data_IF_884212816465
#
_entry.id   IF_884212816465
#
_cell.length_a   1.000
_cell.length_b   1.000
_cell.length_c   1.000
_cell.angle_alpha   90.00
_cell.angle_beta   90.00
_cell.angle_gamma   90.00
#
_symmetry.space_group_name_H-M   'P 1'
#
loop_
_entity.id
_entity.type
_entity.pdbx_description
1 polymer ?
#
# COMPACT_ATOMS: atom_id res chain seq x y z
N UNK A 1 9.11 -5.94 -10.49
CA UNK A 1 8.02 -4.65 -11.22
C UNK A 1 7.30 -3.75 -10.60
N UNK A 2 7.02 -2.70 -10.31
CA UNK A 2 6.12 -1.90 -9.49
C UNK A 2 4.92 -2.11 -10.28
N UNK A 3 4.21 -2.28 -9.84
CA UNK A 3 2.50 -2.10 -9.87
C UNK A 3 1.54 -1.00 -8.49
N UNK A 4 1.05 0.19 -9.05
CA UNK A 4 0.71 1.09 -7.93
C UNK A 4 -0.33 1.38 -8.36
N UNK A 5 -1.42 1.07 -7.34
CA UNK A 5 -2.83 1.22 -7.36
C UNK A 5 -3.15 2.16 -6.08
N UNK A 6 -4.33 3.19 -6.56
CA UNK A 6 -5.14 3.55 -5.73
C UNK A 6 -6.01 3.14 -4.47
N UNK A 7 -5.90 2.58 -3.25
CA UNK A 7 -6.69 1.73 -2.50
C UNK A 7 -8.36 2.19 -2.90
N UNK A 8 -9.07 0.94 -2.59
CA UNK A 8 -10.07 1.27 -2.44
C UNK A 8 -11.18 1.36 -4.00
N UNK A 9 -9.93 1.40 -5.27
CA UNK A 9 -10.51 1.22 -6.55
C UNK A 9 -10.78 -0.88 -6.57
N UNK A 10 -11.86 -1.03 -7.70
CA UNK A 10 -11.17 -2.79 -7.63
C UNK A 10 -10.33 -2.70 -8.34
N UNK A 11 -9.49 -3.73 -7.83
CA UNK A 11 -7.95 -3.80 -8.51
C UNK A 11 -8.68 -4.40 -9.99
N UNK A 12 -8.52 -3.53 -10.76
CA UNK A 12 -9.26 -3.75 -12.32
C UNK A 12 -7.97 -4.63 -12.58
N UNK A 13 -8.29 -5.55 -13.44
CA UNK A 13 -7.04 -6.50 -14.19
C UNK A 13 -6.29 -5.32 -14.95
N UNK A 14 -6.56 -4.65 -15.44
CA UNK A 14 -6.43 -4.08 -16.06
C UNK A 14 -4.18 -2.84 -15.95
N UNK A 15 -4.11 -3.27 -14.35
CA UNK A 15 -2.78 -3.21 -14.31
C UNK A 15 -1.88 -4.01 -14.02
N UNK A 16 -2.10 -4.94 -13.52
CA UNK A 16 -1.61 -6.41 -13.15
C UNK A 16 -1.89 -6.91 -14.66
N UNK A 17 -2.81 -7.01 -15.32
CA UNK A 17 -2.70 -7.74 -16.50
C UNK A 17 -1.79 -7.39 -17.69
N UNK A 18 -0.96 -6.05 -17.51
CA UNK A 18 0.09 -5.47 -18.17
C UNK A 18 1.34 -6.15 -17.59
N UNK A 19 1.20 -6.75 -15.73
CA UNK A 19 2.44 -7.08 -15.65
C UNK A 19 2.68 -8.26 -15.88
N UNK A 20 1.32 -9.60 -16.06
CA UNK A 20 1.55 -10.59 -16.38
C UNK A 20 2.14 -11.01 -17.36
N UNK A 21 1.97 -9.70 -18.69
CA UNK A 21 2.87 -9.94 -19.96
C UNK A 21 4.23 -10.29 -19.89
N UNK A 22 5.06 -10.07 -18.89
CA UNK A 22 6.57 -9.72 -18.00
C UNK A 22 6.52 -10.49 -17.25
N UNK A 23 5.39 -11.11 -16.18
CA UNK A 23 5.78 -11.37 -15.01
C UNK A 23 4.65 -12.51 -14.96
N UNK A 24 4.21 -13.28 -15.85
CA UNK A 24 3.30 -14.09 -15.51
C UNK A 24 2.91 -15.11 -14.31
N UNK A 25 3.95 -15.07 -13.00
CA UNK A 25 3.89 -15.59 -12.10
C UNK A 25 3.75 -15.11 -11.08
N UNK A 26 3.45 -13.45 -11.31
CA UNK A 26 3.89 -12.58 -10.24
C UNK A 26 5.22 -12.64 -9.33
N UNK A 27 6.35 -13.10 -10.22
CA UNK A 27 7.24 -13.48 -8.90
C UNK A 27 8.16 -12.22 -8.36
N UNK A 28 8.20 -11.35 -9.59
CA UNK A 28 9.01 -9.80 -9.68
C UNK A 28 7.91 -9.14 -9.18
N UNK A 29 7.20 -9.04 -9.56
CA UNK A 29 5.96 -8.10 -9.26
C UNK A 29 5.63 -7.74 -7.58
N UNK A 30 5.31 -6.32 -7.27
CA UNK A 30 5.02 -5.95 -6.03
C UNK A 30 3.95 -5.27 -6.23
N UNK A 31 3.12 -5.40 -5.51
CA UNK A 31 1.77 -4.14 -5.87
C UNK A 31 1.71 -3.18 -4.39
N UNK A 32 1.88 -1.82 -4.93
CA UNK A 32 1.80 -0.91 -3.75
C UNK A 32 0.15 -0.05 -4.26
N UNK A 33 -0.34 0.05 -3.10
CA UNK A 33 -1.44 0.65 -2.52
C UNK A 33 -1.23 1.89 -1.90
N UNK A 34 -1.77 2.78 -2.64
CA UNK A 34 -1.65 4.16 -2.32
C UNK A 34 -3.02 5.01 -1.58
N UNK A 35 -3.01 5.99 -1.13
CA UNK A 35 -4.02 6.79 -0.66
C UNK A 35 -4.92 5.94 0.80
N UNK A 36 -4.16 5.34 2.03
CA UNK A 36 -4.92 4.41 2.70
C UNK A 36 -5.80 5.40 3.71
N UNK A 37 -5.64 6.92 3.60
CA UNK A 37 -6.24 8.02 4.34
C UNK A 37 -7.67 8.12 3.86
N UNK A 38 -7.88 7.77 2.33
CA UNK A 38 -9.25 8.20 1.70
C UNK A 38 -10.40 7.18 2.47
N UNK A 39 -10.22 5.77 3.15
CA UNK A 39 -10.93 5.16 3.08
C UNK A 39 -10.93 4.61 4.82
N UNK A 40 -10.60 5.49 5.68
CA UNK A 40 -9.97 5.45 7.28
C UNK A 40 -11.61 5.28 8.06
N UNK A 41 -12.27 6.11 7.31
CA UNK A 41 -14.13 5.95 7.68
C UNK A 41 -14.54 5.14 7.98
N UNK A 42 -14.19 4.09 6.69
CA UNK A 42 -14.91 2.46 6.50
C UNK A 42 -14.33 1.35 6.65
N UNK A 43 -13.27 1.49 7.50
CA UNK A 43 -12.57 0.40 8.23
C UNK A 43 -13.37 -0.09 9.34
N UNK A 44 -13.67 -0.95 9.66
CA UNK A 44 -14.07 -1.35 11.13
C UNK A 44 -12.88 -2.42 10.96
N UNK A 45 -13.04 -3.31 12.87
CA UNK A 45 -11.78 -4.32 12.84
C UNK A 45 -12.69 -5.51 11.92
N UNK A 46 -13.65 -5.39 11.48
CA UNK A 46 -14.14 -7.41 11.44
C UNK A 46 -13.48 -6.78 9.50
N UNK A 47 -13.41 -5.58 8.75
CA UNK A 47 -12.95 -5.62 7.37
C UNK A 47 -11.46 -5.20 7.10
N UNK A 48 -10.96 -4.42 8.22
CA UNK A 48 -9.34 -3.65 8.09
C UNK A 48 -8.54 -4.80 7.34
N UNK A 49 -8.50 -6.24 7.80
CA UNK A 49 -7.51 -6.92 7.32
C UNK A 49 -8.02 -7.88 6.21
N UNK A 50 -8.74 -7.83 5.30
CA UNK A 50 -9.72 -7.90 4.14
C UNK A 50 -9.34 -6.98 3.20
N UNK A 51 -9.16 -5.63 4.09
CA UNK A 51 -8.88 -4.76 2.93
C UNK A 51 -7.59 -4.83 2.93
N UNK A 52 -6.84 -4.76 4.20
CA UNK A 52 -5.05 -5.01 3.69
C UNK A 52 -4.48 -6.01 2.51
N UNK A 53 -5.82 -7.05 2.94
CA UNK A 53 -5.40 -8.24 1.99
C UNK A 53 -5.64 -7.80 0.31
N UNK A 54 -6.51 -6.99 0.39
CA UNK A 54 -6.60 -6.08 -0.84
C UNK A 54 -8.15 -7.03 -1.35
N UNK A 55 -8.57 -6.83 -2.40
CA UNK A 55 -10.24 -6.82 -3.02
C UNK A 55 -9.68 -7.85 -4.25
N UNK A 56 -10.80 -8.52 -5.04
CA UNK A 56 -10.61 -9.54 -5.97
C UNK A 56 -9.61 -10.64 -6.14
N UNK A 57 -9.49 -11.14 -7.33
CA UNK A 57 -8.42 -12.19 -7.35
C UNK A 57 -7.18 -11.71 -7.46
N UNK A 58 -6.86 -11.17 -6.35
CA UNK A 58 -5.20 -10.90 -6.51
C UNK A 58 -4.14 -12.51 -6.37
N UNK A 59 -3.49 -12.84 -7.26
CA UNK A 59 -2.67 -13.92 -7.15
C UNK A 59 -2.14 -14.02 -5.62
N UNK A 60 -1.92 -15.43 -5.12
CA UNK A 60 -1.66 -15.81 -3.66
C UNK A 60 -0.04 -15.08 -3.32
N UNK A 61 0.61 -15.55 -4.61
CA UNK A 61 2.04 -14.90 -4.54
C UNK A 61 2.53 -13.77 -4.49
N UNK A 62 1.90 -12.65 -5.10
CA UNK A 62 1.81 -11.30 -4.89
C UNK A 62 1.96 -10.64 -3.60
N UNK A 63 3.44 -10.19 -3.75
CA UNK A 63 4.06 -9.01 -2.82
C UNK A 63 3.27 -7.75 -2.38
N UNK A 64 2.67 -7.24 -1.49
CA UNK A 64 1.91 -6.08 -1.06
C UNK A 64 2.85 -5.70 0.00
N UNK A 65 2.67 -4.42 -0.75
CA UNK A 65 2.90 -2.84 0.50
C UNK A 65 1.56 -1.78 -0.05
N UNK A 66 1.29 -1.10 1.41
CA UNK A 66 0.92 -0.12 1.42
C UNK A 66 1.53 1.57 1.96
N UNK A 67 1.63 2.12 0.87
CA UNK A 67 2.10 3.20 0.82
C UNK A 67 1.23 4.28 0.36
N UNK A 68 1.21 5.51 1.73
CA UNK A 68 0.91 6.70 1.55
C UNK A 68 1.68 7.73 1.13
N UNK A 69 1.10 8.39 -0.45
CA UNK A 69 1.74 9.72 -0.65
C UNK A 69 1.82 10.66 0.18
N UNK A 70 2.57 11.68 0.64
CA UNK A 70 1.87 13.30 1.56
C UNK A 70 1.06 13.71 0.51
N UNK A 71 -0.14 14.23 0.85
CA UNK A 71 -0.69 15.46 -0.26
C UNK A 71 -0.67 16.57 0.57
N UNK A 72 -1.06 17.43 -0.29
CA UNK A 72 -0.99 18.69 0.13
C UNK A 72 -1.67 19.80 -0.51
N UNK A 73 -2.36 20.51 -0.05
CA UNK A 73 -3.20 21.84 -0.64
C UNK A 73 -2.40 22.86 -1.23
N UNK A 74 -2.27 23.25 -2.48
CA UNK A 74 -1.41 24.15 -3.17
C UNK A 74 -0.40 23.84 -3.46
N UNK A 75 0.53 25.20 -4.11
CA UNK A 75 2.08 24.87 -5.32
C UNK A 75 3.07 24.62 -4.35
N UNK A 76 3.09 24.61 -2.94
CA UNK A 76 4.51 24.76 -1.89
C UNK A 76 4.25 23.58 -0.91
N UNK A 77 4.91 22.51 -0.91
CA UNK A 77 4.65 21.52 0.24
C UNK A 77 5.34 22.56 1.29
N UNK A 78 4.31 22.26 2.41
CA UNK A 78 4.13 22.96 4.00
C UNK A 78 5.65 22.46 4.95
N UNK A 79 6.36 21.32 4.15
CA UNK A 79 7.64 20.38 5.06
C UNK A 79 8.09 19.55 3.75
N UNK A 80 9.43 19.31 3.43
CA UNK A 80 10.27 18.60 3.24
C UNK A 80 9.70 17.28 2.92
N UNK A 81 9.68 16.50 1.88
CA UNK A 81 8.89 15.57 1.03
C UNK A 81 8.71 14.12 1.75
N UNK A 82 10.56 14.31 2.28
CA UNK A 82 10.77 12.90 3.09
C UNK A 82 10.54 12.80 4.83
N UNK A 83 10.05 14.18 4.72
CA UNK A 83 9.89 14.41 6.37
C UNK A 83 7.62 13.80 6.47
N UNK A 84 7.19 14.59 5.63
CA UNK A 84 5.44 14.44 5.23
C UNK A 84 5.80 13.03 5.14
N UNK A 85 6.34 12.16 4.35
CA UNK A 85 6.22 10.85 4.31
C UNK A 85 6.62 9.72 5.32
N UNK A 86 7.09 9.97 5.76
CA UNK A 86 7.72 9.63 7.39
C UNK A 86 6.09 9.58 8.14
N UNK A 87 5.54 10.75 8.48
CA UNK A 87 4.74 11.53 9.53
C UNK A 87 3.19 10.67 8.77
N UNK A 88 2.88 10.53 7.66
CA UNK A 88 1.95 9.83 6.70
C UNK A 88 1.74 8.33 6.81
N UNK A 89 3.03 7.64 6.86
CA UNK A 89 3.63 6.29 7.19
C UNK A 89 3.18 6.03 8.59
N UNK A 90 3.81 6.97 9.80
CA UNK A 90 3.24 7.00 11.08
C UNK A 90 1.61 7.18 11.51
N UNK A 91 1.17 7.87 10.65
CA UNK A 91 -0.23 8.04 10.95
C UNK A 91 -1.40 6.51 10.38
N UNK A 92 -0.34 6.25 9.63
CA UNK A 92 -1.34 4.71 8.82
C UNK A 92 -1.20 3.66 9.90
N UNK A 93 -0.07 3.18 10.37
CA UNK A 93 0.13 2.39 11.19
C UNK A 93 -0.54 2.64 12.38
N UNK A 94 -0.33 4.27 13.01
CA UNK A 94 -1.57 4.31 13.82
C UNK A 94 -2.69 4.08 13.81
N UNK A 95 -3.48 4.29 12.39
CA UNK A 95 -4.66 4.46 12.06
C UNK A 95 -5.28 3.04 12.25
N UNK A 96 -4.32 2.35 11.23
CA UNK A 96 -4.48 0.87 11.02
C UNK A 96 -4.29 0.13 12.89
N UNK A 97 -3.48 0.20 13.51
CA UNK A 97 -3.46 -0.64 14.65
C UNK A 97 -4.72 -0.15 15.50
N UNK A 98 -4.95 1.06 15.61
CA UNK A 98 -6.16 0.87 16.56
C UNK A 98 -7.33 0.55 16.27
N UNK A 99 -7.58 0.35 14.56
CA UNK A 99 -8.67 -0.44 13.87
C UNK A 99 -8.67 -1.74 13.66
N UNK A 100 -7.82 -2.70 14.33
CA UNK A 100 -7.46 -4.03 14.41
C UNK A 100 -6.47 -4.58 13.50
N UNK A 101 -5.92 -4.01 12.69
CA UNK A 101 -4.58 -4.69 11.92
C UNK A 101 -3.78 -5.37 12.40
N UNK A 102 -4.07 -6.85 11.68
CA UNK A 102 -2.95 -8.04 12.25
C UNK A 102 -1.69 -7.26 12.14
N UNK A 103 -1.19 -7.72 12.92
CA UNK A 103 0.68 -7.39 13.24
C UNK A 103 1.47 -7.85 11.66
N UNK A 104 1.07 -8.62 10.87
CA UNK A 104 1.40 -9.10 9.80
C UNK A 104 1.59 -8.46 8.55
N UNK A 105 0.39 -7.57 8.66
CA UNK A 105 0.25 -5.80 7.76
C UNK A 105 1.13 -4.95 7.90
N UNK A 106 1.68 -4.93 9.25
CA UNK A 106 1.74 -3.50 10.12
C UNK A 106 4.02 -3.75 9.16
N UNK A 107 4.24 -4.75 8.83
CA UNK A 107 5.71 -5.01 8.51
C UNK A 107 5.54 -4.37 6.58
N UNK A 108 4.33 -4.18 6.42
CA UNK A 108 4.19 -3.66 4.92
C UNK A 108 3.54 -2.60 4.83
N UNK A 109 2.88 -1.56 5.93
CA UNK A 109 2.45 -0.03 5.82
C UNK A 109 4.03 0.65 5.40
N UNK A 110 3.48 1.31 4.87
CA UNK A 110 5.12 2.57 5.05
C UNK A 110 6.32 2.29 3.91
N UNK A 111 6.93 3.87 3.81
CA UNK A 111 7.34 3.49 2.17
C UNK A 111 8.93 3.09 3.32
N UNK A 112 9.40 2.88 4.54
CA UNK A 112 10.68 2.16 4.88
C UNK A 112 10.68 0.84 5.05
N UNK A 113 9.79 -0.03 4.81
CA UNK A 113 9.16 -0.85 4.58
C UNK A 113 9.50 -1.44 3.28
N UNK A 114 8.79 -1.12 2.34
CA UNK A 114 8.92 -1.08 1.09
C UNK A 114 10.32 -0.84 0.58
N UNK A 115 10.66 0.32 0.87
CA UNK A 115 12.79 0.30 0.74
C UNK A 115 13.26 -0.95 1.02
N UNK A 116 13.29 -1.20 2.41
CA UNK A 116 13.88 -2.47 2.92
C UNK A 116 13.76 -3.47 2.29
N UNK A 117 12.51 -4.08 2.06
CA UNK A 117 11.95 -5.00 0.76
C UNK A 117 13.04 -5.07 -0.64
N UNK A 118 12.89 -3.84 -0.58
CA UNK A 118 13.30 -3.88 -2.22
C UNK A 118 15.40 -3.72 -2.06
N UNK A 119 16.09 -3.27 -1.27
CA UNK A 119 16.99 -3.56 -0.49
C UNK A 119 18.08 -4.79 -0.68
N UNK A 120 16.68 -5.64 0.07
CA UNK A 120 17.42 -7.12 0.27
C UNK A 120 16.72 -7.79 -1.21
N UNK A 121 16.13 -7.59 -1.68
CA UNK A 121 16.14 -8.26 -3.22
C UNK A 121 16.60 -7.78 -4.48
N UNK A 122 17.91 -7.16 -3.82
CA UNK A 122 18.96 -6.55 -5.04
C UNK A 122 20.06 -7.45 -4.45
#
# INVERSE_FOLDING_TARGET
>A
MLCVEEAGDAAGFATLGKCKVVDPNYRRTILIRNKLDKYYGDLTAENINKWLDGFGDLPPNLQRFAVSLPHWNGPIAPKPFGQMRTESAEMDVRTLAAKGASQKYMKTIGFQHFRLYMEVKT
#
